data_IF_335781924590
#
_entry.id   IF_335781924590
#
_cell.length_a   1.000
_cell.length_b   1.000
_cell.length_c   1.000
_cell.angle_alpha   90.00
_cell.angle_beta   90.00
_cell.angle_gamma   90.00
#
_symmetry.space_group_name_H-M   'P 1'
#
loop_
_entity.id
_entity.type
_entity.pdbx_description
1 polymer ?
#
# COMPACT_ATOMS: atom_id res chain seq x y z
N UNK A 1 14.55 15.87 -19.94
CA UNK A 1 14.31 15.77 -18.60
C UNK A 1 13.42 15.13 -18.18
N UNK A 2 13.60 14.51 -17.16
CA UNK A 2 12.39 13.56 -16.84
C UNK A 2 11.65 14.07 -16.15
N UNK A 3 10.64 14.50 -15.82
CA UNK A 3 9.63 15.29 -14.60
C UNK A 3 9.27 14.69 -13.63
N UNK A 4 10.20 14.42 -12.39
CA UNK A 4 9.64 14.02 -10.96
C UNK A 4 8.33 14.80 -11.02
N UNK A 5 7.54 14.06 -10.54
CA UNK A 5 6.48 14.61 -9.63
C UNK A 5 6.14 14.12 -8.36
N UNK A 6 6.55 14.63 -7.79
CA UNK A 6 6.36 14.18 -6.02
C UNK A 6 4.66 15.14 -5.67
N UNK A 7 3.88 14.47 -5.13
CA UNK A 7 2.42 14.48 -4.59
C UNK A 7 2.51 14.24 -3.31
N UNK A 8 2.00 15.02 -2.35
CA UNK A 8 1.83 14.19 -0.85
C UNK A 8 0.48 14.86 -0.71
N UNK A 9 -0.28 14.26 -0.29
CA UNK A 9 -1.25 14.38 0.76
C UNK A 9 -1.31 13.96 2.27
N UNK A 10 -1.60 15.22 2.65
CA UNK A 10 -1.67 15.04 4.24
C UNK A 10 -2.97 16.29 4.92
N UNK A 11 -3.60 15.76 5.65
CA UNK A 11 -4.35 15.83 7.04
C UNK A 11 -3.73 16.42 7.82
N UNK A 12 -3.05 17.55 8.35
CA UNK A 12 -2.21 17.94 9.27
C UNK A 12 -2.67 17.62 10.75
N UNK A 13 -3.83 17.10 11.14
CA UNK A 13 -3.83 17.85 12.72
C UNK A 13 -4.01 16.15 13.40
N UNK A 14 -3.38 15.11 12.78
CA UNK A 14 -3.03 14.02 13.08
C UNK A 14 -1.70 13.55 12.70
N UNK A 15 -0.97 14.12 11.97
CA UNK A 15 0.59 13.69 11.61
C UNK A 15 1.49 13.08 12.74
N UNK A 16 1.52 11.92 12.72
CA UNK A 16 2.47 11.55 13.34
C UNK A 16 3.81 11.61 12.11
N UNK A 17 5.25 12.39 12.40
CA UNK A 17 6.19 12.16 11.71
C UNK A 17 6.69 11.09 11.62
N UNK A 18 6.00 10.11 10.53
CA UNK A 18 7.19 9.04 10.38
C UNK A 18 8.09 8.85 9.61
N UNK A 19 9.60 8.11 9.88
CA UNK A 19 10.38 7.99 8.76
C UNK A 19 9.64 7.12 7.83
N UNK A 20 9.91 7.47 6.55
CA UNK A 20 9.69 6.35 5.69
C UNK A 20 10.52 6.16 4.62
N UNK A 21 10.95 5.21 4.33
CA UNK A 21 12.30 4.78 2.93
C UNK A 21 11.43 3.85 2.41
N UNK A 22 10.81 4.44 0.95
CA UNK A 22 9.82 4.06 0.20
C UNK A 22 10.97 3.44 -0.94
N UNK A 23 10.63 2.32 -1.73
CA UNK A 23 11.06 2.10 -3.17
C UNK A 23 9.98 1.53 -3.78
N UNK A 24 9.99 2.08 -5.11
CA UNK A 24 9.22 1.54 -5.77
C UNK A 24 9.58 1.20 -7.44
N UNK A 25 9.23 0.37 -8.55
CA UNK A 25 9.58 0.12 -9.44
C UNK A 25 8.27 -0.26 -10.38
N UNK A 26 8.03 0.50 -11.38
CA UNK A 26 7.23 -0.04 -12.81
C UNK A 26 7.90 -0.65 -13.91
N UNK A 27 6.79 -1.32 -14.46
CA UNK A 27 7.02 -2.23 -15.68
C UNK A 27 6.25 -1.87 -16.33
N UNK A 28 6.16 -1.88 -17.04
CA UNK A 28 5.03 -1.33 -18.77
C UNK A 28 5.37 -2.53 -19.05
N UNK A 29 4.74 -3.30 -19.82
CA UNK A 29 4.81 -4.59 -20.87
C UNK A 29 3.49 -3.94 -22.14
N UNK A 30 3.50 -4.96 -22.80
CA UNK A 30 2.60 -4.46 -24.04
C UNK A 30 0.92 -4.22 -23.64
N UNK A 31 0.74 -5.37 -22.39
CA UNK A 31 -0.80 -5.25 -22.31
C UNK A 31 -0.94 -4.97 -20.81
N UNK A 32 -0.21 -4.86 -19.95
CA UNK A 32 0.17 -4.31 -18.47
C UNK A 32 0.94 -3.62 -18.16
N UNK A 33 0.88 -2.45 -17.27
CA UNK A 33 1.86 -1.67 -16.11
C UNK A 33 1.42 -2.30 -15.14
N UNK A 34 2.67 -2.72 -14.71
CA UNK A 34 2.96 -3.42 -13.05
C UNK A 34 4.00 -2.27 -12.24
N UNK A 35 3.54 -2.00 -11.17
CA UNK A 35 4.04 -1.04 -9.85
C UNK A 35 4.02 -1.97 -8.64
N UNK A 36 5.20 -2.02 -8.48
CA UNK A 36 5.71 -2.59 -7.11
C UNK A 36 5.96 -1.98 -6.27
N UNK A 37 5.56 -2.13 -5.07
CA UNK A 37 6.49 -0.88 -4.00
C UNK A 37 6.63 -1.64 -2.13
N UNK A 38 7.86 -1.15 -1.66
CA UNK A 38 8.35 -1.89 -0.49
C UNK A 38 8.49 -0.67 0.23
N UNK A 39 7.58 -0.38 0.95
CA UNK A 39 8.16 0.42 2.03
C UNK A 39 8.22 0.71 3.66
N UNK A 40 9.76 1.00 4.49
CA UNK A 40 10.26 0.52 5.23
C UNK A 40 9.26 1.94 6.37
N UNK A 41 8.71 1.51 7.38
CA UNK A 41 7.97 2.35 7.85
C UNK A 41 8.59 2.36 9.55
N UNK A 42 8.75 3.95 9.98
CA UNK A 42 9.39 3.94 11.70
C UNK A 42 8.72 4.65 12.20
N UNK A 43 8.52 4.79 13.80
CA UNK A 43 8.17 6.16 14.57
C UNK A 43 9.29 6.86 14.85
N UNK A 44 10.66 6.30 14.80
CA UNK A 44 11.99 7.10 15.00
C UNK A 44 13.04 6.44 14.09
N UNK A 45 13.87 7.26 13.29
CA UNK A 45 14.66 6.27 12.38
C UNK A 45 16.12 5.67 13.28
N UNK A 46 16.28 5.96 14.40
CA UNK A 46 17.58 5.09 14.82
C UNK A 46 16.90 4.32 16.20
N UNK A 47 15.92 4.65 17.09
CA UNK A 47 15.45 3.58 18.28
C UNK A 47 13.47 3.74 18.07
N UNK A 48 13.16 3.26 17.21
CA UNK A 48 12.04 2.45 16.27
C UNK A 48 11.43 1.84 17.43
N UNK A 49 10.14 2.22 18.40
CA UNK A 49 9.32 0.76 19.08
C UNK A 49 8.31 0.71 18.06
N UNK A 50 7.88 1.19 17.40
CA UNK A 50 7.12 0.52 15.87
C UNK A 50 8.21 0.59 14.80
N UNK A 51 8.14 -0.26 14.05
CA UNK A 51 8.66 -0.61 12.73
C UNK A 51 8.20 -1.43 12.18
N UNK A 52 7.76 -1.70 10.54
CA UNK A 52 7.50 -2.64 9.56
C UNK A 52 7.14 -2.14 8.66
N UNK A 53 7.16 -3.08 7.73
CA UNK A 53 7.36 -2.85 6.41
C UNK A 53 6.20 -3.41 5.36
N UNK A 54 5.58 -2.23 4.48
CA UNK A 54 4.44 -2.36 3.83
C UNK A 54 5.16 -2.69 2.23
N UNK A 55 4.30 -3.78 1.77
CA UNK A 55 4.67 -4.47 0.47
C UNK A 55 3.22 -4.41 -0.20
N UNK A 56 3.57 -4.28 -1.70
CA UNK A 56 2.63 -4.69 -2.27
C UNK A 56 2.83 -4.34 -4.10
N UNK A 57 1.61 -5.13 -5.11
CA UNK A 57 1.63 -4.64 -6.32
C UNK A 57 0.42 -4.30 -6.75
N UNK A 58 0.47 -3.29 -7.71
CA UNK A 58 -0.62 -3.47 -8.77
C UNK A 58 -0.66 -3.34 -9.55
N UNK A 59 -1.42 -4.81 -10.64
CA UNK A 59 -0.90 -4.78 -11.53
C UNK A 59 -1.86 -4.28 -12.68
N UNK A 60 -2.58 -3.29 -13.77
CA UNK A 60 -3.40 -2.78 -14.53
C UNK A 60 -2.87 -3.69 -15.99
N UNK A 61 -4.46 -4.88 -16.52
CA UNK A 61 -4.15 -4.72 -17.51
C UNK A 61 -5.35 -4.22 -18.70
N UNK A 62 -5.06 -3.70 -19.45
CA UNK A 62 -5.65 -2.79 -20.03
C UNK A 62 -6.39 -4.12 -21.46
N UNK A 63 -7.70 -3.28 -21.25
CA UNK A 63 -8.51 -3.95 -22.19
C UNK A 63 -7.90 -4.27 -23.47
N UNK A 64 -7.71 -5.68 -24.40
CA UNK A 64 -7.57 -5.86 -25.99
C UNK A 64 -8.38 -4.90 -26.69
N UNK A 65 -8.03 -5.47 -27.89
CA UNK A 65 -9.55 -5.41 -28.75
C UNK A 65 -10.42 -5.32 -28.67
N UNK A 66 -10.89 -6.18 -27.96
CA UNK A 66 -12.15 -6.14 -27.10
C UNK A 66 -12.65 -5.22 -26.34
N UNK A 67 -13.36 -4.56 -26.60
CA UNK A 67 -13.75 -3.35 -25.47
C UNK A 67 -14.51 -3.81 -24.63
N UNK A 68 -15.33 -4.87 -24.79
CA UNK A 68 -16.19 -5.26 -23.61
C UNK A 68 -15.61 -6.44 -22.28
N UNK A 69 -13.95 -6.58 -22.85
CA UNK A 69 -13.10 -7.78 -21.79
C UNK A 69 -13.05 -6.74 -20.70
N UNK A 70 -13.10 -5.16 -20.72
CA UNK A 70 -12.77 -4.50 -19.65
C UNK A 70 -11.66 -4.21 -19.28
N UNK A 71 -11.10 -3.59 -18.50
CA UNK A 71 -9.55 -3.42 -18.06
C UNK A 71 -9.36 -3.96 -16.60
N UNK A 72 -8.65 -4.95 -16.15
CA UNK A 72 -8.29 -5.55 -15.16
C UNK A 72 -7.72 -4.77 -13.80
N UNK A 73 -7.78 -4.73 -12.73
CA UNK A 73 -7.09 -3.90 -12.23
C UNK A 73 -6.48 -5.32 -10.96
N UNK A 74 -5.47 -5.52 -10.70
CA UNK A 74 -5.18 -6.85 -9.78
C UNK A 74 -4.16 -6.04 -8.74
N UNK A 75 -4.64 -6.32 -7.44
CA UNK A 75 -3.71 -5.55 -6.24
C UNK A 75 -3.51 -6.43 -5.30
N UNK A 76 -2.57 -6.39 -4.58
CA UNK A 76 -1.85 -7.51 -3.55
C UNK A 76 -1.30 -6.54 -2.80
N UNK A 77 -1.19 -6.63 -1.04
CA UNK A 77 -0.99 -5.88 -0.37
C UNK A 77 -0.51 -6.51 0.85
N UNK A 78 0.45 -6.13 1.82
CA UNK A 78 1.16 -6.99 3.50
C UNK A 78 1.80 -5.55 4.17
N UNK A 79 1.78 -6.10 5.21
CA UNK A 79 2.07 -5.20 6.22
C UNK A 79 2.85 -6.48 6.80
N UNK A 80 4.33 -6.17 7.38
CA UNK A 80 5.27 -6.84 8.03
C UNK A 80 5.57 -6.42 9.03
N UNK A 81 5.67 -6.60 10.80
CA UNK A 81 6.69 -6.04 11.44
C UNK A 81 8.42 -6.22 11.06
N UNK A 82 8.68 -5.96 11.32
CA UNK A 82 10.24 -5.21 11.40
C UNK A 82 10.91 -6.15 13.07
N UNK A 83 11.02 -7.15 13.44
CA UNK A 83 11.70 -7.55 14.34
C UNK A 83 12.90 -7.47 14.86
N UNK A 84 13.69 -6.50 15.63
CA UNK A 84 15.02 -6.42 15.88
C UNK A 84 15.76 -7.65 16.10
N UNK A 85 16.67 -8.70 15.61
CA UNK A 85 16.77 -9.68 16.02
C UNK A 85 17.53 -9.93 17.64
N UNK A 86 17.93 -8.56 18.24
CA UNK A 86 18.67 -8.78 19.13
C UNK A 86 17.51 -9.37 20.54
N UNK A 87 17.59 -10.35 21.21
CA UNK A 87 16.62 -11.31 21.73
C UNK A 87 16.77 -10.97 23.56
N UNK A 88 17.00 -9.93 23.86
CA UNK A 88 17.56 -9.22 25.14
C UNK A 88 16.10 -8.42 25.68
N UNK A 89 14.87 -9.16 25.57
CA UNK A 89 13.43 -8.25 25.54
C UNK A 89 13.26 -8.70 26.96
N UNK A 90 12.99 -7.93 28.00
CA UNK A 90 12.51 -7.98 29.30
C UNK A 90 11.06 -7.98 28.70
N UNK A 91 10.22 -8.52 29.96
CA UNK A 91 8.35 -9.05 29.62
C UNK A 91 7.87 -7.70 29.25
N UNK A 92 7.94 -6.89 29.59
CA UNK A 92 7.35 -5.52 28.63
C UNK A 92 7.91 -5.51 27.20
N UNK A 93 8.82 -5.71 26.74
CA UNK A 93 8.90 -5.48 25.42
C UNK A 93 8.07 -6.65 24.91
N UNK A 94 8.30 -7.57 25.14
CA UNK A 94 6.93 -8.81 24.47
C UNK A 94 5.93 -8.41 24.62
N UNK A 95 5.42 -8.34 25.78
CA UNK A 95 4.03 -7.09 25.28
C UNK A 95 3.52 -6.05 24.27
N UNK A 96 4.25 -5.29 23.97
CA UNK A 96 4.83 -4.44 23.40
C UNK A 96 4.59 -4.92 21.84
N UNK A 97 5.47 -6.30 21.61
CA UNK A 97 5.65 -6.41 19.91
C UNK A 97 4.46 -7.34 19.85
N UNK A 98 3.59 -7.98 20.67
CA UNK A 98 2.00 -8.60 20.56
C UNK A 98 1.37 -7.18 19.52
N UNK A 99 1.13 -6.77 20.66
CA UNK A 99 0.70 -4.97 20.68
C UNK A 99 0.65 -4.41 19.39
N UNK A 100 1.60 -4.66 19.29
CA UNK A 100 2.38 -4.07 17.68
C UNK A 100 1.59 -5.09 16.76
N UNK A 101 2.57 -5.99 16.43
CA UNK A 101 1.86 -7.24 16.12
C UNK A 101 0.09 -7.00 15.40
N UNK A 102 -0.56 -6.99 16.39
CA UNK A 102 -1.86 -7.11 16.43
C UNK A 102 -2.53 -5.09 15.51
N UNK A 103 -2.02 -4.80 15.96
CA UNK A 103 -2.12 -3.38 15.24
C UNK A 103 -1.91 -3.24 14.00
N UNK A 104 -0.96 -3.84 13.38
CA UNK A 104 0.08 -3.80 11.86
C UNK A 104 -1.20 -5.03 11.30
N UNK A 105 -1.44 -6.25 11.91
CA UNK A 105 -2.69 -6.81 11.71
C UNK A 105 -3.96 -6.46 11.03
N UNK A 106 -4.30 -5.48 11.76
CA UNK A 106 -5.71 -4.99 11.89
C UNK A 106 -5.55 -3.47 10.57
N UNK A 107 -4.10 -2.55 10.86
CA UNK A 107 -4.01 -1.94 9.80
C UNK A 107 -3.91 -2.71 8.09
N UNK A 108 -3.29 -3.68 8.33
CA UNK A 108 -3.07 -4.36 7.19
C UNK A 108 -4.55 -5.04 6.57
N UNK A 109 -5.48 -5.31 7.22
CA UNK A 109 -6.80 -5.82 6.80
C UNK A 109 -7.38 -4.29 6.16
N UNK A 110 -7.56 -3.47 6.90
CA UNK A 110 -8.29 -2.40 6.32
C UNK A 110 -7.35 -1.95 5.50
N UNK A 111 -6.21 -1.63 5.04
CA UNK A 111 -5.82 -1.16 3.88
C UNK A 111 -5.69 -2.30 2.57
N UNK A 112 -5.93 -3.50 2.85
CA UNK A 112 -6.25 -4.72 2.10
C UNK A 112 -7.71 -4.72 1.59
N UNK A 113 -8.77 -4.22 2.40
CA UNK A 113 -10.42 -3.69 2.27
C UNK A 113 -10.51 -2.93 1.32
N UNK A 114 -9.33 -1.64 1.48
CA UNK A 114 -9.44 -0.39 0.50
C UNK A 114 -9.02 -0.73 -0.85
N UNK A 115 -8.22 -1.33 -1.21
CA UNK A 115 -7.84 -2.18 -2.46
C UNK A 115 -8.78 -2.76 -3.04
N UNK A 116 -9.42 -3.64 -1.99
CA UNK A 116 -10.50 -5.05 -2.23
C UNK A 116 -11.39 -3.76 -3.24
N UNK A 117 -12.09 -2.63 -2.44
CA UNK A 117 -12.63 -1.80 -2.70
C UNK A 117 -12.41 -0.90 -4.31
N UNK A 118 -11.71 -0.40 -4.15
CA UNK A 118 -11.07 0.32 -5.28
C UNK A 118 -11.48 -0.34 -6.59
N UNK A 119 -10.64 -1.58 -6.73
CA UNK A 119 -10.49 -2.90 -7.61
C UNK A 119 -12.37 -3.18 -8.20
N UNK A 120 -13.10 -3.05 -7.06
CA UNK A 120 -14.52 -3.36 -7.62
C UNK A 120 -15.10 -2.06 -7.81
N UNK A 121 -15.44 -0.67 -8.11
CA UNK A 121 -15.53 0.43 -8.29
C UNK A 121 -14.80 0.87 -9.45
N UNK A 122 -13.46 -0.06 -9.48
CA UNK A 122 -13.06 -0.18 -11.13
C UNK A 122 -13.73 -0.19 -12.28
N UNK A 123 -14.35 -1.80 -11.51
CA UNK A 123 -15.32 -2.90 -12.26
C UNK A 123 -16.33 -2.32 -12.43
N UNK A 124 -17.20 -1.72 -11.18
CA UNK A 124 -18.48 -0.83 -11.55
C UNK A 124 -18.23 -0.11 -12.37
N UNK A 125 -17.13 0.98 -12.70
CA UNK A 125 -17.23 2.27 -13.72
C UNK A 125 -17.27 1.74 -14.96
N UNK A 126 -16.74 0.61 -15.23
CA UNK A 126 -16.51 0.02 -16.58
C UNK A 126 -17.97 -0.67 -17.25
N UNK A 127 -18.88 -0.81 -16.26
CA UNK A 127 -19.82 -1.40 -16.68
C UNK A 127 -20.73 -0.48 -16.73
N UNK A 128 -20.86 0.81 -16.26
CA UNK A 128 -21.37 1.85 -16.37
C UNK A 128 -21.26 3.46 -15.99
N UNK A 129 -20.06 3.27 -17.83
CA UNK A 129 -19.22 4.92 -17.87
C UNK A 129 -19.78 5.95 -17.74
N UNK A 130 -21.65 5.96 -17.57
CA UNK A 130 -21.81 7.04 -18.10
C UNK A 130 -22.30 7.82 -15.79
N UNK A 131 -21.77 6.96 -15.18
CA UNK A 131 -21.14 7.32 -13.62
C UNK A 131 -20.28 8.20 -13.76
N UNK A 132 -18.76 7.69 -14.58
CA UNK A 132 -17.89 8.59 -14.03
C UNK A 132 -17.90 10.07 -14.82
N UNK A 133 -18.78 10.23 -16.01
CA UNK A 133 -18.33 11.11 -16.84
C UNK A 133 -19.49 12.48 -16.40
N UNK A 134 -20.23 12.12 -14.86
CA UNK A 134 -21.18 13.44 -13.73
C UNK A 134 -20.43 13.58 -13.01
N UNK A 135 -19.11 12.89 -12.31
CA UNK A 135 -18.15 13.57 -11.87
C UNK A 135 -17.09 15.22 -12.07
#
# INVERSE_FOLDING_TARGET
MIKETETELRDEEMALALSTLSLSRTYEEESRVVLMFSSLVCDDPVNSALRFREEGFLAFSKAGDNPQSGSVLHTQYRVTPEVDPNPLSSGSQAQRAEQNLFVLQNLGGIMWDNFQRIQADCVEAQQNPDLVAAM
#
